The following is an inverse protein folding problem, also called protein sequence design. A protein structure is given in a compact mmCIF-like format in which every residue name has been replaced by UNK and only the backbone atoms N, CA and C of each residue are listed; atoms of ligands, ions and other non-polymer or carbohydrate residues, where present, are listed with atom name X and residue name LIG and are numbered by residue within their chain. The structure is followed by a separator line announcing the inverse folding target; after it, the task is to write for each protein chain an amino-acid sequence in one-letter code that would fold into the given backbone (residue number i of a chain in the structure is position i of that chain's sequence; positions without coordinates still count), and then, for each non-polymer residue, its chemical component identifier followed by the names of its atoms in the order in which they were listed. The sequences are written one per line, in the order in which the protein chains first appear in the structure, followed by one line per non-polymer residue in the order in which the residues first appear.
data_IF_190387110078
#
_entry.id   IF_190387110078
#
_cell.length_a   1.000
_cell.length_b   1.000
_cell.length_c   1.000
_cell.angle_alpha   90.00
_cell.angle_beta   90.00
_cell.angle_gamma   90.00
#
_symmetry.space_group_name_H-M   'P 1'
#
loop_
_entity.id
_entity.type
_entity.pdbx_description
1 polymer ?
#
# COMPACT_ATOMS: atom_id res chain seq x y z
N UNK A 1 -42.45 1.80 16.01
CA UNK A 1 -40.81 1.39 16.87
C UNK A 1 -40.47 -0.02 16.40
N UNK A 2 -41.16 -1.47 16.47
CA UNK A 2 -40.38 -2.56 16.47
C UNK A 2 -39.11 -2.62 14.50
N UNK A 3 -39.44 -1.90 13.92
CA UNK A 3 -39.00 -1.79 12.21
C UNK A 3 -38.13 -0.69 12.05
N UNK A 4 -37.64 -0.32 13.38
CA UNK A 4 -36.42 0.96 13.45
C UNK A 4 -35.22 0.27 13.97
N UNK A 5 -35.71 -0.90 14.89
CA UNK A 5 -34.10 -1.59 15.82
C UNK A 5 -33.67 -1.95 14.78
N UNK A 6 -34.03 -3.09 13.92
CA UNK A 6 -33.34 -4.08 12.95
C UNK A 6 -32.41 -2.68 11.88
N UNK A 7 -33.16 -2.07 11.63
CA UNK A 7 -32.75 -1.24 10.51
C UNK A 7 -31.24 -0.29 10.83
N UNK A 8 -31.16 -0.13 12.42
CA UNK A 8 -30.18 0.88 12.95
C UNK A 8 -29.16 0.31 13.23
N UNK A 9 -29.64 -1.39 13.60
CA UNK A 9 -28.31 -2.45 13.45
C UNK A 9 -27.72 -2.57 12.42
N UNK A 10 -28.96 -2.93 11.50
CA UNK A 10 -27.76 -3.15 9.85
C UNK A 10 -27.32 -1.70 9.40
N UNK A 11 -27.84 -0.55 9.76
CA UNK A 11 -27.08 0.26 9.29
C UNK A 11 -25.15 0.45 10.01
N UNK A 12 -25.30 0.09 11.51
CA UNK A 12 -23.97 0.34 12.28
C UNK A 12 -23.41 -0.55 11.72
N UNK A 13 -23.60 -2.21 11.44
CA UNK A 13 -22.68 -3.19 11.05
C UNK A 13 -22.53 -2.92 9.74
N UNK A 14 -23.09 -1.88 8.74
CA UNK A 14 -22.32 -1.64 7.39
C UNK A 14 -21.42 -0.67 7.61
N UNK A 15 -21.22 0.39 8.28
CA UNK A 15 -20.50 0.75 8.31
C UNK A 15 -19.34 0.94 9.07
N UNK A 16 -19.27 -0.07 9.96
CA UNK A 16 -18.31 -0.75 10.77
C UNK A 16 -17.76 -1.83 9.50
N UNK A 17 -18.52 -2.60 8.65
CA UNK A 17 -17.94 -3.49 7.72
C UNK A 17 -17.11 -2.19 6.57
N UNK A 18 -17.70 -1.19 6.30
CA UNK A 18 -17.16 -0.47 5.18
C UNK A 18 -16.13 0.00 5.80
N UNK A 19 -15.57 0.92 7.63
CA UNK A 19 -14.88 1.16 8.02
C UNK A 19 -13.29 0.37 7.85
N UNK A 20 -13.71 -1.38 8.03
CA UNK A 20 -12.71 -2.32 8.10
C UNK A 20 -12.50 -2.23 7.14
N UNK A 21 -12.91 -2.70 5.55
CA UNK A 21 -13.01 -2.87 4.46
C UNK A 21 -11.73 -1.52 3.96
N UNK A 22 -12.04 -0.44 4.67
CA UNK A 22 -10.80 0.75 4.52
C UNK A 22 -9.45 0.80 4.84
N UNK A 23 -9.47 -0.99 6.05
CA UNK A 23 -8.06 -0.95 6.40
C UNK A 23 -6.82 -2.30 5.89
N UNK A 24 -8.51 -2.92 5.37
CA UNK A 24 -7.57 -3.76 4.23
C UNK A 24 -6.68 -3.26 2.78
N UNK A 25 -5.91 -4.38 2.64
CA UNK A 25 -5.17 -3.59 1.37
C UNK A 25 -6.06 -3.27 0.19
N UNK A 26 -6.69 -4.56 0.44
CA UNK A 26 -7.79 -4.28 -1.45
C UNK A 26 -8.92 -2.88 -1.30
N UNK A 27 -9.58 -2.36 0.11
CA UNK A 27 -10.16 -1.42 0.39
C UNK A 27 -9.72 -0.28 -0.03
N UNK A 28 -8.28 0.08 0.84
CA UNK A 28 -7.50 1.31 0.39
C UNK A 28 -6.93 1.30 -1.07
N UNK A 29 -6.36 0.26 -1.53
CA UNK A 29 -5.51 0.23 -3.01
C UNK A 29 -6.86 0.70 -3.60
N UNK A 30 -7.92 -0.06 -3.48
CA UNK A 30 -9.15 0.32 -4.46
C UNK A 30 -9.35 1.55 -4.35
N UNK A 31 -9.46 1.98 -3.65
CA UNK A 31 -10.10 3.79 -3.22
C UNK A 31 -8.97 4.00 -4.02
N UNK A 32 -7.64 4.36 -3.38
CA UNK A 32 -6.52 4.89 -4.33
C UNK A 32 -6.36 5.14 -5.99
N UNK A 33 -6.42 3.59 -6.22
CA UNK A 33 -6.53 3.30 -7.49
C UNK A 33 -7.39 4.52 -8.00
N UNK A 34 -9.00 4.08 -7.75
CA UNK A 34 -9.99 5.17 -8.42
C UNK A 34 -9.84 6.66 -8.11
N UNK A 35 -9.48 7.33 -7.22
CA UNK A 35 -9.53 8.82 -6.81
C UNK A 35 -8.18 9.17 -6.99
N UNK A 36 -7.27 8.48 -7.34
CA UNK A 36 -5.88 9.66 -7.56
C UNK A 36 -5.26 9.39 -8.79
N UNK A 37 -4.58 10.47 -9.10
CA UNK A 37 -3.86 10.38 -10.42
C UNK A 37 -2.60 9.67 -10.78
N UNK A 38 -2.01 9.50 -9.31
CA UNK A 38 -0.30 8.86 -9.55
C UNK A 38 -0.12 8.03 -8.84
N UNK A 39 -1.68 7.06 -8.00
CA UNK A 39 -1.11 5.75 -7.02
C UNK A 39 -1.42 4.99 -8.02
N UNK A 40 -0.10 3.88 -8.10
CA UNK A 40 0.08 2.81 -8.94
C UNK A 40 0.09 1.80 -8.07
N UNK A 41 -0.11 0.35 -8.42
CA UNK A 41 0.18 -0.66 -7.39
C UNK A 41 1.35 -1.18 -8.55
N UNK A 42 2.47 -1.93 -7.57
CA UNK A 42 3.42 -2.55 -8.20
C UNK A 42 3.19 -3.45 -9.00
N UNK A 43 4.06 -4.24 -10.27
CA UNK A 43 3.08 -5.04 -11.35
C UNK A 43 3.28 -6.19 -10.54
N UNK A 44 4.59 -6.43 -9.49
CA UNK A 44 4.84 -7.81 -9.19
C UNK A 44 3.65 -8.13 -8.30
N UNK A 45 2.78 -7.03 -7.48
CA UNK A 45 2.16 -6.89 -6.65
C UNK A 45 0.76 -6.87 -6.88
N UNK A 46 -0.51 -6.67 -6.17
CA UNK A 46 -1.73 -6.72 -6.62
C UNK A 46 -2.40 -5.52 -5.42
N UNK A 47 -3.81 -5.37 -6.12
CA UNK A 47 -4.66 -4.79 -5.13
C UNK A 47 -4.82 -4.74 -3.50
N UNK A 48 -4.77 -6.61 -3.57
CA UNK A 48 -4.91 -7.39 -2.45
C UNK A 48 -3.94 -7.36 -1.48
N UNK A 49 -2.77 -7.41 -1.86
CA UNK A 49 -1.23 -7.46 -1.23
C UNK A 49 -0.55 -6.67 -0.97
N UNK A 50 -0.55 -5.61 -1.76
CA UNK A 50 0.49 -4.31 -1.69
C UNK A 50 -0.39 -3.40 -0.34
N UNK A 51 0.57 -3.06 0.25
CA UNK A 51 0.94 -2.65 1.52
C UNK A 51 1.39 -1.30 1.40
N UNK A 52 0.69 -0.06 1.84
CA UNK A 52 1.41 1.48 1.81
C UNK A 52 2.30 1.04 3.63
N UNK A 53 4.05 1.67 3.73
CA UNK A 53 4.68 1.64 4.08
C UNK A 53 4.44 2.85 5.03
N UNK A 54 4.20 4.08 3.66
CA UNK A 54 4.71 5.52 3.77
C UNK A 54 3.88 6.13 2.66
N UNK A 55 2.78 6.95 2.85
CA UNK A 55 2.03 7.81 2.01
C UNK A 55 3.42 9.42 1.86
N UNK A 56 2.78 9.58 0.72
CA UNK A 56 3.54 11.05 0.32
C UNK A 56 3.11 12.36 1.10
N UNK A 57 3.92 12.86 1.85
CA UNK A 57 3.47 14.02 2.77
C UNK A 57 3.06 15.34 2.37
N UNK A 58 3.05 15.40 0.82
CA UNK A 58 3.05 16.29 -0.46
C UNK A 58 1.36 16.40 -0.48
N UNK A 59 1.18 17.18 -1.38
CA UNK A 59 -0.04 17.57 -2.06
C UNK A 59 -0.98 16.39 -2.99
N UNK A 60 0.01 15.53 -3.39
CA UNK A 60 -0.38 14.15 -4.48
C UNK A 60 -0.42 12.49 -3.20
N UNK A 61 -1.53 12.06 -4.12
CA UNK A 61 -2.15 10.88 -2.88
C UNK A 61 -1.61 9.74 -3.50
N UNK A 62 0.05 9.24 -3.59
CA UNK A 62 0.20 8.11 -3.64
C UNK A 62 1.10 7.71 -2.48
N UNK A 63 1.72 6.61 -2.51
CA UNK A 63 2.94 6.38 -1.36
C UNK A 63 4.23 6.28 -1.85
N UNK A 64 4.87 6.63 -1.08
CA UNK A 64 6.31 6.61 -1.16
C UNK A 64 7.24 5.64 -1.02
N UNK A 65 6.79 4.44 -0.36
CA UNK A 65 7.35 3.08 0.45
C UNK A 65 5.98 2.27 0.47
N UNK A 66 6.52 1.06 0.03
CA UNK A 66 4.94 0.40 -0.42
C UNK A 66 5.96 -1.62 0.11
N UNK A 67 5.30 -2.65 0.18
CA UNK A 67 5.83 -3.69 0.42
C UNK A 67 4.86 -4.98 0.15
N UNK A 68 4.92 -6.00 -0.22
CA UNK A 68 3.95 -6.92 -0.06
C UNK A 68 4.88 -8.37 0.74
N UNK A 69 4.69 -9.44 -0.01
CA UNK A 69 5.21 -10.27 0.93
C UNK A 69 6.85 -11.15 0.36
N UNK A 70 6.62 -10.38 -0.93
CA UNK A 70 7.93 -10.40 -1.86
C UNK A 70 8.78 -9.48 -2.07
N UNK A 71 8.49 -8.11 -2.59
CA UNK A 71 9.42 -6.80 -2.25
C UNK A 71 8.86 -6.11 -1.26
N UNK A 72 10.01 -5.38 -0.95
CA UNK A 72 9.89 -4.09 -0.73
C UNK A 72 10.00 -2.53 -1.74
N UNK A 73 9.22 -1.42 -2.16
CA UNK A 73 9.15 -0.89 -2.87
C UNK A 73 9.30 0.47 -2.64
N UNK A 74 10.02 1.32 -3.56
CA UNK A 74 10.15 2.37 -3.38
C UNK A 74 9.73 3.50 -4.53
N UNK A 75 9.11 4.62 -4.62
CA UNK A 75 8.18 5.45 -5.54
C UNK A 75 8.80 6.58 -6.10
N UNK A 76 9.43 6.47 -7.04
CA UNK A 76 10.32 7.36 -7.81
C UNK A 76 9.64 8.34 -8.33
N UNK A 77 8.30 8.14 -8.22
CA UNK A 77 7.83 9.49 -9.97
C UNK A 77 8.45 9.53 -11.01
N UNK A 78 8.92 8.65 -11.73
CA UNK A 78 9.22 8.83 -12.72
C UNK A 78 8.95 8.15 -14.22
N UNK A 79 8.08 8.33 -15.09
CA UNK A 79 7.47 7.86 -16.34
C UNK A 79 7.49 6.24 -16.53
N UNK A 80 8.51 6.09 -17.16
CA UNK A 80 9.16 4.65 -17.14
C UNK A 80 10.04 3.67 -16.02
N UNK A 81 9.99 4.21 -14.99
CA UNK A 81 10.09 3.41 -14.17
C UNK A 81 9.71 4.22 -12.40
N UNK A 82 8.61 3.87 -12.47
CA UNK A 82 8.07 5.02 -11.27
C UNK A 82 8.05 4.13 -10.06
N UNK A 83 9.25 2.99 -9.53
CA UNK A 83 9.40 2.33 -8.50
C UNK A 83 10.53 1.12 -8.98
N UNK A 84 11.29 1.34 -8.09
CA UNK A 84 12.62 0.51 -7.84
C UNK A 84 12.09 -0.74 -6.44
N UNK A 85 12.51 -1.60 -6.22
CA UNK A 85 12.18 -2.88 -5.51
C UNK A 85 13.43 -3.87 -4.77
N UNK A 86 13.53 -4.03 -3.83
CA UNK A 86 14.49 -5.12 -3.39
C UNK A 86 13.45 -6.33 -2.78
N UNK A 87 13.95 -7.77 -3.03
CA UNK A 87 13.55 -8.66 -2.82
C UNK A 87 13.15 -8.38 -0.87
N UNK A 88 12.16 -9.27 -0.18
CA UNK A 88 12.08 -9.74 0.75
C UNK A 88 13.33 -10.55 1.51
N UNK A 89 13.32 -11.26 0.75
CA UNK A 89 15.02 -12.72 1.36
C UNK A 89 15.83 -11.78 1.47
N UNK A 90 16.56 -10.59 0.04
CA UNK A 90 17.36 -10.52 0.08
C UNK A 90 17.85 -9.36 1.09
N UNK A 91 16.69 -8.83 2.23
CA UNK A 91 17.13 -8.31 3.15
C UNK A 91 17.95 -8.59 4.42
N UNK A 92 17.51 -9.61 4.38
CA UNK A 92 18.56 -10.53 5.41
C UNK A 92 20.02 -10.59 5.37
N UNK A 93 20.55 -10.45 4.10
CA UNK A 93 22.00 -9.95 3.55
C UNK A 93 22.27 -8.36 3.61
N UNK A 94 21.23 -7.91 4.10
CA UNK A 94 21.60 -6.02 3.76
C UNK A 94 21.46 -5.66 5.26
N UNK A 95 22.86 -5.57 6.01
CA UNK A 95 23.07 -4.64 6.86
C UNK A 95 22.70 -3.51 6.91
N UNK A 96 21.50 -2.99 8.15
CA UNK A 96 21.10 -1.40 8.14
C UNK A 96 19.73 -1.49 7.39
N UNK A 97 19.46 -2.37 6.84
CA UNK A 97 18.23 -2.34 5.94
C UNK A 97 17.16 -1.07 6.66
N UNK A 98 16.75 -0.34 6.29
CA UNK A 98 15.41 0.04 6.98
C UNK A 98 14.01 0.16 5.66
N UNK A 99 13.29 -0.58 6.00
CA UNK A 99 12.49 -0.52 4.93
C UNK A 99 11.54 1.15 4.21
N UNK A 100 11.39 2.43 5.49
CA UNK A 100 11.13 3.32 4.29
C UNK A 100 12.22 4.27 4.37
N UNK A 101 13.55 3.65 4.10
CA UNK A 101 14.67 4.90 3.79
C UNK A 101 15.50 4.43 2.52
N UNK A 102 15.01 4.26 1.39
CA UNK A 102 15.79 3.91 -0.01
C UNK A 102 17.36 4.11 0.22
N UNK A 103 17.73 4.98 0.92
CA UNK A 103 19.45 5.03 1.22
C UNK A 103 20.14 3.39 1.41
N UNK A 104 19.18 3.36 2.27
CA UNK A 104 19.90 2.24 2.96
C UNK A 104 19.81 0.76 2.22
N UNK A 105 19.11 0.31 0.94
CA UNK A 105 19.02 -0.37 -0.02
C UNK A 105 20.04 -1.07 -0.69
N UNK A 106 20.06 -2.10 -0.41
CA UNK A 106 21.52 -2.82 -1.25
C UNK A 106 20.89 -3.49 -2.27
N UNK A 107 20.56 -2.04 -3.05
CA UNK A 107 20.30 -2.78 -4.93
C UNK A 107 21.66 -3.58 -5.73
N UNK A 108 23.07 -3.24 -5.44
CA UNK A 108 23.85 -3.55 -6.17
C UNK A 108 24.10 -5.06 -6.05
N UNK A 109 23.34 -5.96 -5.15
CA UNK A 109 23.37 -7.07 -5.20
C UNK A 109 22.14 -8.08 -5.56
N UNK A 110 21.66 -7.74 -6.07
CA UNK A 110 19.89 -8.50 -7.20
C UNK A 110 20.45 -8.53 -8.30
N UNK A 111 21.38 -8.80 -9.22
CA UNK A 111 21.65 -9.27 -10.59
C UNK A 111 21.40 -10.77 -10.71
#
# INVERSE_FOLDING_TARGET
MKSFIPTLSIAIITLILLTVFTYLPVGSNLWHVMTSNGYIIPKESSLFSFQVIEMNQGSGEWWTYGRDDQYYYHFLALPDRPYVKIPTASTVNCPGFIPNQFGTWCLQHTR
#
